data_IF_805062320852
#
_entry.id   IF_805062320852
#
_cell.length_a   1.000
_cell.length_b   1.000
_cell.length_c   1.000
_cell.angle_alpha   90.00
_cell.angle_beta   90.00
_cell.angle_gamma   90.00
#
_symmetry.space_group_name_H-M   'P 1'
#
loop_
_entity.id
_entity.type
_entity.pdbx_description
1 polymer ?
#
# COMPACT_ATOMS: atom_id res chain seq x y z
N UNK A 1 32.65 24.72 21.21
CA UNK A 1 31.41 24.51 21.57
C UNK A 1 30.52 23.70 20.60
N UNK A 2 30.91 24.49 19.19
CA UNK A 2 30.20 23.65 18.02
C UNK A 2 29.96 22.57 17.27
N UNK A 3 31.02 22.02 17.47
CA UNK A 3 31.31 20.48 16.75
C UNK A 3 30.20 19.44 17.45
N UNK A 4 30.43 18.97 18.52
CA UNK A 4 29.87 18.08 19.26
C UNK A 4 28.01 18.29 18.90
N UNK A 5 27.65 19.48 19.40
CA UNK A 5 26.39 19.83 19.01
C UNK A 5 25.47 19.10 17.31
N UNK A 6 26.71 19.66 16.82
CA UNK A 6 26.22 19.16 15.51
C UNK A 6 26.88 17.54 15.39
N UNK A 7 27.33 16.98 16.08
CA UNK A 7 27.56 15.59 15.67
C UNK A 7 26.19 14.84 16.46
N UNK A 8 25.76 15.41 17.97
CA UNK A 8 24.34 15.02 18.43
C UNK A 8 23.43 15.11 17.95
N UNK A 9 23.09 16.16 17.23
CA UNK A 9 21.83 16.73 15.75
C UNK A 9 22.26 15.44 14.67
N UNK A 10 22.92 15.57 13.83
CA UNK A 10 23.56 14.85 13.06
C UNK A 10 22.59 12.98 13.61
N UNK A 11 23.51 12.71 14.53
CA UNK A 11 22.76 11.46 15.28
C UNK A 11 21.50 11.11 15.48
N UNK A 12 21.25 12.15 16.25
CA UNK A 12 19.38 12.04 16.32
C UNK A 12 18.36 12.08 15.06
N UNK A 13 19.18 12.86 13.44
CA UNK A 13 18.34 12.76 12.78
C UNK A 13 18.54 11.55 12.22
N UNK A 14 19.78 10.88 11.66
CA UNK A 14 19.54 9.73 11.52
C UNK A 14 18.58 8.52 12.10
N UNK A 15 19.01 8.28 13.85
CA UNK A 15 18.01 7.81 14.62
C UNK A 15 16.93 8.30 14.32
N UNK A 16 16.03 9.17 13.95
CA UNK A 16 14.66 9.38 13.63
C UNK A 16 14.40 8.70 12.14
N UNK A 17 15.38 8.74 11.28
CA UNK A 17 14.76 8.25 10.14
C UNK A 17 15.31 6.96 9.67
N UNK A 18 15.78 6.20 10.50
CA UNK A 18 16.08 4.78 10.59
C UNK A 18 14.74 4.28 11.71
N UNK A 19 14.19 4.88 12.71
CA UNK A 19 13.00 4.17 13.20
C UNK A 19 11.53 4.35 12.73
N UNK A 20 11.79 5.96 11.67
CA UNK A 20 10.81 5.87 10.95
C UNK A 20 10.54 4.71 9.47
N UNK A 21 11.77 4.76 8.83
CA UNK A 21 11.95 3.86 8.16
C UNK A 21 11.23 2.18 8.48
N UNK A 22 11.77 1.45 9.79
CA UNK A 22 11.72 0.83 10.13
C UNK A 22 10.20 0.51 10.52
N UNK A 23 9.60 1.48 11.16
CA UNK A 23 8.12 1.74 11.59
C UNK A 23 7.47 1.88 10.38
N UNK A 24 7.89 1.83 8.99
CA UNK A 24 7.06 1.96 7.80
C UNK A 24 7.42 0.95 6.92
N UNK A 25 8.13 0.37 6.88
CA UNK A 25 8.65 -1.05 6.71
C UNK A 25 7.56 -1.95 7.07
N UNK A 26 7.47 -2.18 8.36
CA UNK A 26 6.66 -3.14 9.58
C UNK A 26 5.00 -2.49 9.27
N UNK A 27 4.48 -1.43 8.73
CA UNK A 27 3.38 -1.03 8.72
C UNK A 27 3.39 -1.73 7.24
N UNK A 28 3.54 -1.30 6.51
CA UNK A 28 3.52 -1.90 5.01
C UNK A 28 3.65 -3.90 5.00
N UNK A 29 3.88 -3.90 5.98
CA UNK A 29 4.07 -5.65 5.87
C UNK A 29 2.37 -6.00 6.53
N UNK A 30 2.18 -5.29 7.72
CA UNK A 30 0.90 -5.51 8.02
C UNK A 30 -0.19 -5.00 6.95
N UNK A 31 -0.01 -3.95 6.18
CA UNK A 31 -1.09 -3.63 4.98
C UNK A 31 -1.05 -5.02 4.03
N UNK A 32 -0.06 -5.62 3.31
CA UNK A 32 0.37 -6.04 2.30
C UNK A 32 -0.80 -7.57 3.06
N UNK A 33 -0.21 -7.94 4.44
CA UNK A 33 -1.03 -9.64 4.84
C UNK A 33 -2.65 -8.85 4.58
N UNK A 34 -3.09 -7.68 5.35
CA UNK A 34 -4.13 -6.89 4.86
C UNK A 34 -4.83 -7.20 3.30
N UNK A 35 -4.33 -6.74 2.36
CA UNK A 35 -4.82 -6.61 0.97
C UNK A 35 -4.61 -8.21 0.76
N UNK A 36 -3.54 -9.11 1.12
CA UNK A 36 -3.56 -10.42 0.89
C UNK A 36 -4.70 -11.17 0.96
N UNK A 37 -5.44 -10.84 2.55
CA UNK A 37 -6.18 -11.24 3.33
C UNK A 37 -7.87 -10.91 2.70
N UNK A 38 -7.62 -9.79 2.01
CA UNK A 38 -9.04 -9.12 1.05
C UNK A 38 -8.79 -9.87 -0.36
N UNK A 39 -8.07 -9.90 -0.72
CA UNK A 39 -7.43 -10.75 -2.17
C UNK A 39 -8.06 -12.37 -2.25
N UNK A 40 -7.56 -12.90 -1.52
CA UNK A 40 -8.20 -14.38 -0.76
C UNK A 40 -9.52 -14.47 -0.52
N UNK A 41 -10.10 -13.47 -0.20
CA UNK A 41 -11.54 -13.46 0.36
C UNK A 41 -12.52 -13.17 -1.10
N UNK A 42 -11.93 -12.01 -1.82
CA UNK A 42 -12.29 -11.79 -3.68
C UNK A 42 -12.05 -12.96 -4.06
N UNK A 43 -10.79 -13.71 -4.38
CA UNK A 43 -10.83 -14.97 -5.05
C UNK A 43 -11.77 -16.16 -4.58
N UNK A 44 -12.02 -16.29 -3.74
CA UNK A 44 -13.34 -17.33 -3.28
C UNK A 44 -14.98 -16.70 -4.06
N UNK A 45 -14.70 -15.42 -4.36
CA UNK A 45 -16.24 -15.28 -4.75
C UNK A 45 -16.05 -15.09 -6.04
N UNK A 46 -15.00 -15.36 -7.11
CA UNK A 46 -14.40 -15.31 -8.89
C UNK A 46 -15.20 -15.32 -9.24
N UNK A 47 -15.82 -13.33 -9.09
CA UNK A 47 -17.22 -12.81 -9.92
C UNK A 47 -16.35 -12.40 -11.06
N UNK A 48 -15.83 -12.71 -12.06
CA UNK A 48 -15.10 -12.18 -13.70
C UNK A 48 -16.70 -11.98 -14.26
N UNK A 49 -16.89 -10.41 -13.91
CA UNK A 49 -17.64 -9.31 -14.58
C UNK A 49 -17.11 -8.95 -15.65
N UNK A 50 -17.60 -9.81 -16.71
CA UNK A 50 -17.72 -9.86 -18.16
C UNK A 50 -18.94 -8.51 -18.48
N UNK A 51 -17.98 -7.62 -19.28
CA UNK A 51 -19.02 -6.13 -19.69
C UNK A 51 -19.19 -6.54 -21.27
N UNK A 52 -20.10 -5.96 -22.04
CA UNK A 52 -19.79 -6.03 -22.97
C UNK A 52 -20.47 -4.62 -23.23
N UNK A 53 -19.69 -3.75 -24.37
CA UNK A 53 -19.83 -2.72 -24.49
C UNK A 53 -20.93 -2.76 -26.16
N UNK A 54 -22.04 -2.11 -25.39
CA UNK A 54 -23.17 -2.14 -26.21
C UNK A 54 -22.77 -1.10 -27.47
N UNK A 55 -22.93 -1.35 -28.68
CA UNK A 55 -22.66 -0.38 -29.61
C UNK A 55 -23.03 0.18 -30.21
N UNK A 56 -24.15 0.39 -29.79
CA UNK A 56 -25.36 1.27 -29.77
C UNK A 56 -25.19 2.18 -29.30
N UNK A 57 -24.60 2.46 -27.72
CA UNK A 57 -24.61 3.52 -26.88
C UNK A 57 -23.77 3.98 -26.12
N UNK A 58 -22.26 2.76 -26.57
CA UNK A 58 -21.08 2.93 -26.09
C UNK A 58 -21.32 2.66 -24.19
N UNK A 59 -22.25 2.28 -23.92
CA UNK A 59 -22.20 2.09 -22.11
C UNK A 59 -21.88 0.55 -22.03
N UNK A 60 -21.12 0.15 -21.03
CA UNK A 60 -20.69 -1.45 -20.62
C UNK A 60 -21.64 -1.74 -19.76
N UNK A 61 -22.48 -2.99 -20.30
CA UNK A 61 -23.49 -3.72 -19.45
C UNK A 61 -22.85 -4.74 -19.32
N UNK A 62 -23.58 -5.31 -18.03
CA UNK A 62 -23.05 -6.56 -17.22
C UNK A 62 -23.41 -7.59 -18.30
N UNK A 63 -22.44 -9.08 -18.66
CA UNK A 63 -23.10 -9.90 -19.71
C UNK A 63 -23.41 -10.91 -18.61
N UNK A 64 -24.60 -11.42 -18.95
CA UNK A 64 -25.62 -12.44 -18.42
C UNK A 64 -24.73 -13.62 -18.44
#
# INVERSE_FOLDING_TARGET
MNTTAGIVAGLLVAGAAVTLVRFARRKANEFRAAIDELRGAASESGEVLDFERDPATGVYRRRA
#
